data_IF_803796769433
#
_entry.id   IF_803796769433
#
_cell.length_a   1.000
_cell.length_b   1.000
_cell.length_c   1.000
_cell.angle_alpha   90.00
_cell.angle_beta   90.00
_cell.angle_gamma   90.00
#
_symmetry.space_group_name_H-M   'P 1'
#
loop_
_entity.id
_entity.type
_entity.pdbx_description
1 polymer ?
#
# COMPACT_ATOMS: atom_id res chain seq x y z
N UNK A 1 5.27 6.51 -14.60
CA UNK A 1 5.24 5.95 -13.07
C UNK A 1 3.91 6.53 -12.69
N UNK A 2 3.24 5.70 -12.22
CA UNK A 2 1.95 5.58 -11.76
C UNK A 2 1.39 5.35 -10.48
N UNK A 3 0.80 5.84 -9.72
CA UNK A 3 0.40 5.84 -8.55
C UNK A 3 -0.54 4.90 -8.07
N UNK A 4 -0.97 3.86 -6.83
CA UNK A 4 -1.46 2.84 -7.23
C UNK A 4 -3.21 3.75 -6.97
N UNK A 5 -3.33 4.99 -6.21
CA UNK A 5 -4.21 5.54 -6.72
C UNK A 5 -4.98 5.89 -8.12
N UNK A 6 -3.95 6.35 -9.06
CA UNK A 6 -4.24 6.35 -10.78
C UNK A 6 -4.62 4.91 -11.06
N UNK A 7 -4.21 3.24 -10.75
CA UNK A 7 -4.69 2.14 -11.13
C UNK A 7 -5.62 2.05 -10.37
N UNK A 8 -5.77 1.90 -9.54
CA UNK A 8 -7.50 1.93 -8.38
C UNK A 8 -8.37 2.97 -9.62
N UNK A 9 -8.11 3.88 -10.05
CA UNK A 9 -9.57 4.98 -10.52
C UNK A 9 -9.52 4.15 -12.16
N UNK A 10 -8.74 4.14 -12.95
CA UNK A 10 -8.66 4.08 -13.96
C UNK A 10 -9.17 2.13 -14.11
N UNK A 11 -8.51 1.17 -14.00
CA UNK A 11 -9.13 -0.07 -13.85
C UNK A 11 -10.87 -0.55 -13.45
N UNK A 12 -11.02 -1.10 -14.41
CA UNK A 12 -12.68 -1.48 -14.96
C UNK A 12 -13.19 -2.99 -13.69
N UNK A 13 -11.78 -3.69 -13.45
CA UNK A 13 -12.02 -4.52 -12.57
C UNK A 13 -11.62 -4.41 -11.17
N UNK A 14 -11.95 -4.43 -9.95
CA UNK A 14 -11.44 -4.38 -8.64
C UNK A 14 -10.25 -5.72 -8.50
N UNK A 15 -9.15 -5.11 -7.47
CA UNK A 15 -8.07 -6.07 -6.81
C UNK A 15 -8.83 -7.20 -6.53
N UNK A 16 -8.41 -8.37 -6.49
CA UNK A 16 -8.76 -9.34 -6.24
C UNK A 16 -8.24 -9.44 -4.86
N UNK A 17 -8.82 -10.44 -3.55
CA UNK A 17 -8.27 -9.87 -2.48
C UNK A 17 -6.91 -10.72 -2.21
N UNK A 18 -6.60 -11.76 -2.66
CA UNK A 18 -4.85 -11.82 -2.76
C UNK A 18 -4.09 -10.54 -3.24
N UNK A 19 -4.76 -9.75 -4.27
CA UNK A 19 -3.56 -8.93 -4.78
C UNK A 19 -3.33 -7.62 -3.55
N UNK A 20 -4.67 -7.55 -2.68
CA UNK A 20 -4.65 -6.42 -1.73
C UNK A 20 -4.30 -6.93 -0.67
N UNK A 21 -4.08 -7.92 0.07
CA UNK A 21 -3.19 -9.03 0.40
C UNK A 21 -1.39 -9.13 0.79
N UNK A 22 -0.95 -8.88 -0.67
CA UNK A 22 0.02 -8.88 -1.17
C UNK A 22 0.34 -7.71 -0.83
N UNK A 23 0.06 -6.60 -1.37
CA UNK A 23 0.28 -4.86 -1.08
C UNK A 23 0.38 -4.77 0.36
N UNK A 24 -0.60 -5.14 1.03
CA UNK A 24 -0.63 -5.06 2.57
C UNK A 24 0.37 -5.69 3.49
N UNK A 25 0.74 -6.87 2.86
CA UNK A 25 2.02 -7.12 3.83
C UNK A 25 3.16 -6.34 3.58
N UNK A 26 3.65 -5.60 1.98
CA UNK A 26 4.65 -5.05 1.65
C UNK A 26 4.56 -3.73 2.77
N UNK A 27 3.66 -3.11 2.39
CA UNK A 27 3.78 -2.23 2.96
C UNK A 27 3.87 -2.03 4.68
N UNK A 28 3.11 -3.00 5.23
CA UNK A 28 2.85 -3.25 6.87
C UNK A 28 4.71 -3.42 6.69
N UNK A 29 5.63 -4.74 6.42
CA UNK A 29 6.74 -4.82 6.70
C UNK A 29 7.70 -3.20 6.14
N UNK A 30 7.00 -2.76 5.10
CA UNK A 30 7.78 -1.10 5.15
C UNK A 30 7.40 -0.53 6.27
N UNK A 31 6.25 0.03 6.90
CA UNK A 31 5.87 0.24 8.24
C UNK A 31 6.66 -0.31 9.10
N UNK A 32 7.05 -1.53 9.77
CA UNK A 32 8.02 -1.94 10.94
C UNK A 32 8.67 -2.08 10.67
N UNK A 33 9.63 -1.86 9.70
CA UNK A 33 10.91 -1.06 9.82
C UNK A 33 10.35 0.55 10.28
N UNK A 34 9.82 1.41 9.19
CA UNK A 34 9.85 2.55 9.96
C UNK A 34 9.55 2.62 11.34
N UNK A 35 8.64 2.36 12.09
CA UNK A 35 8.55 2.05 13.23
C UNK A 35 9.49 1.68 13.83
N UNK A 36 10.42 0.91 13.87
CA UNK A 36 12.13 0.56 14.90
C UNK A 36 13.06 1.59 14.46
N UNK A 37 12.81 2.38 13.11
CA UNK A 37 13.71 3.50 13.13
C UNK A 37 13.13 4.45 13.71
N UNK A 38 12.43 4.71 14.80
CA UNK A 38 11.41 5.87 15.63
C UNK A 38 10.61 6.86 14.50
N UNK A 39 10.01 6.39 13.44
CA UNK A 39 9.74 7.13 12.21
C UNK A 39 7.90 6.52 12.19
N UNK A 40 7.00 7.71 12.32
CA UNK A 40 5.37 7.15 12.02
C UNK A 40 5.48 7.81 10.89
N UNK A 41 4.77 7.21 9.71
CA UNK A 41 4.20 7.64 8.56
C UNK A 41 2.80 8.56 8.68
N UNK A 42 2.10 8.37 9.24
CA UNK A 42 0.76 9.10 9.74
C UNK A 42 -0.12 9.93 7.92
N UNK A 43 0.25 9.71 7.38
CA UNK A 43 -0.60 9.87 5.95
C UNK A 43 -0.57 8.27 5.15
N UNK A 44 -0.91 7.43 5.33
CA UNK A 44 -0.82 6.26 4.87
C UNK A 44 -1.87 6.21 4.06
N UNK A 45 -1.94 6.36 2.42
CA UNK A 45 -3.28 6.04 1.62
C UNK A 45 -2.46 5.52 -0.08
N UNK A 46 -3.64 4.97 -0.98
CA UNK A 46 -2.55 4.93 -2.03
C UNK A 46 -2.37 6.15 -2.46
#
# INVERSE_FOLDING_TARGET
>A
ECNLYEVMKTRSIPFTEAEVRNWCFQVFQALAYMHQCGYFHRDLKP
#
